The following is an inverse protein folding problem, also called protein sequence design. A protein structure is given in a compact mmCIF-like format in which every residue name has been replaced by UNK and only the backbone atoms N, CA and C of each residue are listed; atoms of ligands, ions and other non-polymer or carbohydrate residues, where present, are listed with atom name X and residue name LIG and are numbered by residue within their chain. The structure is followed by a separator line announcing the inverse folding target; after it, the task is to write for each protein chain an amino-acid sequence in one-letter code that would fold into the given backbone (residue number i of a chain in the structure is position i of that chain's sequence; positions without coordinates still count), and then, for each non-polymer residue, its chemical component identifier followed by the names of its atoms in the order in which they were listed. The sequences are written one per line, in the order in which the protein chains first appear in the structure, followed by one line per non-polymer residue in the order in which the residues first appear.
data_IF_247920845610
#
_entry.id   IF_247920845610
#
_cell.length_a   1.000
_cell.length_b   1.000
_cell.length_c   1.000
_cell.angle_alpha   90.00
_cell.angle_beta   90.00
_cell.angle_gamma   90.00
#
_symmetry.space_group_name_H-M   'P 1'
#
loop_
_entity.id
_entity.type
_entity.pdbx_description
1 polymer ?
#
# COMPACT_ATOMS: atom_id res chain seq x y z
N UNK A 1 -9.76 5.37 29.12
CA UNK A 1 -9.29 6.47 28.07
C UNK A 1 -10.64 7.08 28.12
N UNK A 2 -10.49 8.60 28.82
CA UNK A 2 -11.50 9.71 28.01
C UNK A 2 -11.70 9.64 26.91
N UNK A 3 -13.09 9.82 26.32
CA UNK A 3 -13.18 9.85 24.60
C UNK A 3 -13.47 11.57 24.92
N UNK A 4 -12.38 12.44 25.12
CA UNK A 4 -12.37 14.03 25.02
C UNK A 4 -12.81 14.28 23.58
N UNK A 5 -14.31 15.31 23.50
CA UNK A 5 -14.64 15.44 21.88
C UNK A 5 -13.88 16.32 21.10
N UNK A 6 -12.68 15.87 20.65
CA UNK A 6 -11.69 16.55 20.33
C UNK A 6 -11.53 15.96 18.23
N UNK A 7 -13.09 16.29 17.84
CA UNK A 7 -13.47 15.57 17.10
C UNK A 7 -13.66 14.12 16.59
N UNK A 8 -14.34 13.97 15.31
CA UNK A 8 -14.24 12.73 14.68
C UNK A 8 -14.02 12.42 13.54
N UNK A 9 -14.14 11.32 12.49
CA UNK A 9 -13.85 10.90 11.39
C UNK A 9 -14.57 10.05 10.78
N UNK A 10 -15.33 9.60 9.96
CA UNK A 10 -15.96 8.77 9.03
C UNK A 10 -15.09 7.84 8.84
N UNK A 11 -15.35 6.43 8.49
CA UNK A 11 -14.66 5.30 8.38
C UNK A 11 -16.21 4.31 7.85
N UNK A 12 -15.87 3.95 5.78
CA UNK A 12 -16.72 3.06 5.89
C UNK A 12 -16.96 1.98 6.09
N UNK A 13 -17.67 1.47 6.56
CA UNK A 13 -17.58 -0.11 6.55
C UNK A 13 -17.42 -1.23 5.27
N UNK A 14 -17.41 -0.89 4.61
CA UNK A 14 -16.90 -1.51 2.91
C UNK A 14 -15.43 -1.55 2.95
N UNK A 15 -14.64 -0.55 4.10
CA UNK A 15 -13.11 -0.90 3.90
C UNK A 15 -13.01 -2.61 4.83
N UNK A 16 -13.38 -2.95 5.78
CA UNK A 16 -13.26 -3.97 6.09
C UNK A 16 -13.36 -4.69 5.55
N UNK A 17 -14.08 -5.28 4.93
CA UNK A 17 -14.04 -6.28 3.68
C UNK A 17 -12.90 -6.33 2.77
N UNK A 18 -12.43 -5.15 2.14
CA UNK A 18 -10.89 -5.07 1.54
C UNK A 18 -9.79 -6.62 2.31
N UNK A 19 -9.50 -7.38 1.31
CA UNK A 19 -8.21 -8.06 1.66
C UNK A 19 -7.33 -7.21 1.81
N UNK A 20 -6.21 -6.27 2.03
CA UNK A 20 -5.01 -5.60 2.35
C UNK A 20 -6.02 -5.27 4.04
N UNK A 21 -7.05 -5.05 4.39
CA UNK A 21 -7.27 -4.63 5.80
C UNK A 21 -7.58 -5.51 7.03
N UNK A 22 -6.80 -6.89 6.75
CA UNK A 22 -6.54 -7.83 7.52
C UNK A 22 -5.37 -7.88 7.59
N UNK A 23 -4.02 -7.08 6.76
CA UNK A 23 -3.21 -6.56 7.41
C UNK A 23 -3.42 -5.13 8.55
N UNK A 24 -2.87 -5.52 9.58
CA UNK A 24 -2.76 -4.87 10.64
C UNK A 24 -2.40 -3.64 10.88
N UNK A 25 -1.16 -3.52 10.71
CA UNK A 25 -0.37 -2.18 9.86
C UNK A 25 -0.81 -1.35 8.69
N UNK A 26 -1.07 -2.03 7.71
CA UNK A 26 -2.26 -1.40 7.09
C UNK A 26 -3.23 -0.71 7.05
N UNK A 27 -4.36 -1.30 7.61
CA UNK A 27 -5.42 -0.87 8.70
C UNK A 27 -4.86 0.08 9.79
N UNK A 28 -3.61 0.27 10.55
CA UNK A 28 -3.74 1.00 11.21
C UNK A 28 -3.11 2.43 10.44
N UNK A 29 -2.31 2.84 9.83
CA UNK A 29 -1.66 3.69 8.58
C UNK A 29 -3.03 4.07 8.12
N UNK A 30 -3.91 3.25 7.24
CA UNK A 30 -5.12 3.79 6.76
C UNK A 30 -5.90 4.98 7.62
N UNK A 31 -6.21 4.38 8.78
CA UNK A 31 -7.16 4.84 10.15
C UNK A 31 -6.04 6.15 10.57
N UNK A 32 -4.84 6.05 10.64
CA UNK A 32 -4.05 7.04 10.87
C UNK A 32 -3.99 8.32 9.86
N UNK A 33 -3.99 7.95 8.71
CA UNK A 33 -4.21 8.90 7.06
C UNK A 33 -5.54 9.85 7.26
N UNK A 34 -6.23 8.68 7.70
CA UNK A 34 -7.89 9.98 7.71
C UNK A 34 -7.68 10.55 9.15
N UNK A 35 -7.58 10.17 10.06
CA UNK A 35 -7.93 10.41 11.03
C UNK A 35 -6.35 12.39 11.14
N UNK A 36 -5.43 12.17 10.82
CA UNK A 36 -4.55 13.08 10.74
C UNK A 36 -4.50 14.36 9.24
N UNK A 37 -5.07 13.99 8.45
CA UNK A 37 -6.18 14.23 7.01
C UNK A 37 -7.22 15.90 7.79
N UNK A 38 -6.88 16.73 6.88
CA UNK A 38 -7.58 18.17 7.54
C UNK A 38 -8.84 17.91 6.89
N UNK A 39 -9.80 18.05 7.32
CA UNK A 39 -10.77 18.02 7.38
C UNK A 39 -11.66 19.43 7.11
N UNK A 40 -10.95 20.88 7.20
CA UNK A 40 -11.51 21.87 6.42
C UNK A 40 -10.56 22.80 5.85
N UNK A 41 -10.17 23.77 4.82
CA UNK A 41 -8.45 24.26 4.61
C UNK A 41 -8.11 25.17 5.80
N UNK A 42 -6.79 24.31 5.89
CA UNK A 42 -5.58 24.94 7.25
C UNK A 42 -4.22 24.86 6.63
N UNK A 43 -3.27 26.22 7.08
CA UNK A 43 -2.24 26.14 7.06
C UNK A 43 -1.81 25.53 8.68
N UNK A 44 -0.98 24.76 8.68
CA UNK A 44 0.13 24.21 9.47
C UNK A 44 1.88 24.49 9.53
N UNK A 45 2.31 24.88 10.84
CA UNK A 45 3.97 24.62 10.79
C UNK A 45 4.39 22.96 10.74
N UNK A 46 5.01 22.81 9.83
CA UNK A 46 6.14 21.60 9.80
C UNK A 46 7.27 21.38 9.10
N UNK A 47 8.65 20.96 10.24
CA UNK A 47 9.90 21.33 10.03
C UNK A 47 10.44 22.66 9.81
N UNK A 48 9.83 23.49 10.16
CA UNK A 48 10.25 24.89 10.32
C UNK A 48 9.75 26.00 8.97
N UNK A 49 8.58 25.50 8.91
CA UNK A 49 7.95 25.88 7.39
C UNK A 49 6.69 25.58 7.59
N UNK A 50 5.51 26.80 6.84
CA UNK A 50 4.05 26.99 6.99
C UNK A 50 3.97 25.64 5.81
N UNK A 51 2.89 25.07 5.61
CA UNK A 51 1.88 24.71 4.58
C UNK A 51 0.59 24.42 4.97
N UNK A 52 0.21 25.14 3.41
CA UNK A 52 -1.54 24.91 3.25
C UNK A 52 -1.51 23.98 3.26
N UNK A 53 -2.78 23.30 4.06
CA UNK A 53 -3.21 21.82 3.61
C UNK A 53 -4.57 21.95 3.01
N UNK A 54 -5.08 21.41 2.22
CA UNK A 54 -6.22 21.30 1.44
C UNK A 54 -7.33 19.90 2.29
N UNK A 55 -8.65 20.19 2.33
CA UNK A 55 -9.48 18.87 3.11
C UNK A 55 -9.15 17.78 2.38
N UNK A 56 -8.81 16.65 3.11
CA UNK A 56 -8.05 15.64 2.75
C UNK A 56 -6.63 15.49 2.66
N UNK A 57 -5.93 16.54 2.77
CA UNK A 57 -4.34 16.66 3.10
C UNK A 57 -3.79 16.13 4.23
N UNK A 58 -2.46 15.95 4.53
CA UNK A 58 -1.98 16.08 5.63
C UNK A 58 -0.22 16.09 5.21
N UNK A 59 0.59 16.93 6.21
CA UNK A 59 2.39 16.64 5.96
C UNK A 59 2.77 16.02 6.38
N UNK A 60 3.33 14.75 6.53
CA UNK A 60 4.15 14.02 7.21
C UNK A 60 5.53 13.70 6.88
N UNK A 61 6.68 12.88 7.74
CA UNK A 61 7.78 12.03 6.55
C UNK A 61 7.21 10.18 7.15
N UNK A 62 8.10 9.74 6.64
CA UNK A 62 7.97 8.38 6.76
C UNK A 62 8.65 7.56 8.40
N UNK A 63 9.67 8.66 9.26
CA UNK A 63 10.26 8.71 10.18
C UNK A 63 8.73 8.70 11.35
N UNK A 64 8.50 9.94 11.18
CA UNK A 64 7.30 10.29 12.01
C UNK A 64 6.25 9.19 12.18
N UNK A 65 5.60 8.80 11.12
CA UNK A 65 4.81 7.83 10.34
C UNK A 65 5.42 6.58 11.68
N UNK A 66 6.83 6.34 11.44
CA UNK A 66 6.63 5.23 11.96
C UNK A 66 6.65 4.81 13.53
N UNK A 67 7.06 6.15 14.19
CA UNK A 67 6.86 6.27 15.39
C UNK A 67 5.56 5.97 15.75
N UNK A 68 4.32 6.41 15.20
CA UNK A 68 3.48 6.15 15.37
C UNK A 68 2.17 4.91 15.31
N UNK A 69 3.73 4.00 14.20
CA UNK A 69 3.02 2.66 13.95
C UNK A 69 4.23 1.56 14.44
N UNK A 70 3.49 1.51 16.26
CA UNK A 70 4.04 0.47 16.81
C UNK A 70 3.24 -1.27 17.03
N UNK A 71 3.95 -1.94 16.75
CA UNK A 71 3.55 -3.58 17.46
C UNK A 71 3.98 -3.68 18.83
N UNK A 72 3.37 -4.74 18.99
CA UNK A 72 2.93 -5.49 20.98
C UNK A 72 4.30 -5.29 21.24
N UNK A 73 5.29 -5.55 21.28
CA UNK A 73 6.69 -5.53 21.69
C UNK A 73 6.75 -3.85 21.87
N UNK A 74 6.41 -2.85 20.99
CA UNK A 74 6.99 -1.37 21.14
C UNK A 74 7.46 -0.96 20.33
N UNK A 75 8.04 -1.81 19.29
CA UNK A 75 9.09 -1.49 18.30
C UNK A 75 8.15 -0.58 17.32
N UNK A 76 9.23 0.15 16.26
CA UNK A 76 8.59 1.31 15.66
C UNK A 76 9.04 0.92 14.37
N UNK A 77 7.48 0.73 13.32
CA UNK A 77 7.48 0.62 11.90
C UNK A 77 8.81 1.27 10.89
N UNK A 78 10.36 1.45 10.47
CA UNK A 78 10.80 1.42 9.84
C UNK A 78 10.68 2.38 8.62
N UNK A 79 11.09 3.19 8.79
CA UNK A 79 10.58 4.52 7.15
C UNK A 79 10.64 3.94 6.35
N UNK A 80 10.86 2.12 5.61
CA UNK A 80 10.71 2.32 4.77
C UNK A 80 9.97 0.81 4.54
N UNK A 81 9.18 0.43 5.43
CA UNK A 81 7.85 -0.39 5.74
C UNK A 81 7.04 0.80 5.67
N UNK A 82 7.01 2.29 6.55
CA UNK A 82 6.18 2.75 5.80
C UNK A 82 5.99 2.99 4.48
N UNK A 83 7.15 3.33 3.94
CA UNK A 83 7.23 4.02 2.42
C UNK A 83 6.31 2.72 1.79
N UNK A 84 6.79 1.50 1.91
CA UNK A 84 5.95 0.29 0.98
C UNK A 84 4.43 0.55 1.58
N UNK A 85 4.14 0.99 2.69
CA UNK A 85 2.63 0.94 2.82
C UNK A 85 1.77 2.47 2.13
N UNK A 86 2.74 3.55 2.13
CA UNK A 86 2.10 4.32 1.22
C UNK A 86 2.23 4.12 -0.21
N UNK A 87 2.85 3.78 -0.65
CA UNK A 87 2.98 3.85 -1.95
C UNK A 87 2.30 2.28 -2.61
N UNK A 88 1.91 1.19 -1.58
CA UNK A 88 0.58 1.19 -1.83
C UNK A 88 -0.69 1.42 -1.72
N UNK A 89 -0.83 2.19 -0.97
CA UNK A 89 -2.24 3.18 -1.21
C UNK A 89 -2.25 3.98 -2.32
N UNK A 90 -0.95 4.63 -2.56
CA UNK A 90 -1.24 5.13 -4.32
C UNK A 90 -0.77 4.52 -5.08
N UNK A 91 -0.76 2.87 -5.40
CA UNK A 91 -1.37 1.80 -6.33
C UNK A 91 -2.53 1.66 -6.02
N UNK A 92 -3.05 1.55 -5.26
CA UNK A 92 -4.38 1.02 -5.17
C UNK A 92 -5.65 2.15 -5.25
N UNK A 93 -4.81 3.41 -5.94
CA UNK A 93 -5.63 4.90 -6.09
C UNK A 93 -6.31 5.74 -4.94
N UNK A 94 -5.79 5.11 -3.61
CA UNK A 94 -6.28 5.82 -2.63
C UNK A 94 -6.10 7.10 -1.82
N UNK A 95 -4.69 7.04 -1.95
CA UNK A 95 -4.21 8.47 -1.94
C UNK A 95 -2.76 9.01 -3.52
N UNK A 96 -2.52 10.32 -2.88
CA UNK A 96 -1.28 10.96 -4.36
C UNK A 96 -0.79 11.34 -2.97
N UNK A 97 0.64 11.84 -3.50
CA UNK A 97 1.75 12.11 -2.68
C UNK A 97 2.63 13.16 -3.37
N UNK A 98 3.47 13.85 -2.63
CA UNK A 98 3.98 15.28 -3.15
C UNK A 98 4.96 15.28 -2.25
N UNK A 99 6.53 14.90 -2.67
CA UNK A 99 7.40 14.57 -1.72
C UNK A 99 8.45 16.24 -1.85
N UNK A 100 8.82 16.41 -0.51
CA UNK A 100 9.69 17.42 -0.62
C UNK A 100 11.39 17.05 -0.11
N UNK A 101 12.47 18.03 0.42
CA UNK A 101 13.25 17.70 1.18
C UNK A 101 12.88 17.63 2.32
N UNK A 102 11.94 18.50 2.87
CA UNK A 102 11.03 19.20 4.53
C UNK A 102 10.04 17.99 4.57
N UNK A 103 9.49 17.62 4.13
CA UNK A 103 8.54 16.25 4.28
C UNK A 103 7.56 15.99 2.93
N UNK A 104 6.04 15.05 3.50
CA UNK A 104 5.48 14.84 1.92
C UNK A 104 4.44 15.17 2.57
N UNK A 105 3.40 16.09 1.72
CA UNK A 105 2.35 16.16 1.57
C UNK A 105 1.53 14.92 1.21
N UNK A 106 0.34 14.30 1.63
CA UNK A 106 -0.07 13.12 1.13
C UNK A 106 -1.80 13.43 1.18
N UNK A 107 -2.43 13.44 0.13
CA UNK A 107 -3.87 13.72 -0.49
C UNK A 107 -4.55 12.57 -0.61
N UNK A 108 -5.48 12.32 0.32
CA UNK A 108 -6.59 11.65 0.27
C UNK A 108 -7.86 11.75 -0.78
N UNK A 109 -7.83 10.38 -1.82
CA UNK A 109 -8.46 10.93 -2.62
C UNK A 109 -9.78 10.33 -2.12
N UNK A 110 -10.86 11.27 -2.80
CA UNK A 110 -12.37 11.19 -2.73
C UNK A 110 -12.74 11.77 -1.14
N UNK A 111 -11.97 12.62 -0.51
CA UNK A 111 -11.80 12.53 1.20
C UNK A 111 -13.42 12.85 1.69
N UNK A 112 -13.67 14.41 0.65
CA UNK A 112 -15.20 14.74 0.84
C UNK A 112 -15.85 14.30 0.88
N UNK A 113 -16.18 12.68 0.23
CA UNK A 113 -17.42 11.82 -0.19
C UNK A 113 -17.21 11.12 0.94
N UNK A 114 -15.79 10.35 2.34
CA UNK A 114 -14.84 9.67 2.79
C UNK A 114 -15.91 10.86 4.12
N UNK A 115 -16.33 11.75 4.49
CA UNK A 115 -16.41 12.83 5.82
C UNK A 115 -17.26 13.60 5.69
N UNK A 116 -18.50 13.32 4.58
CA UNK A 116 -19.69 14.16 4.52
C UNK A 116 -19.98 16.00 4.72
N UNK A 117 -18.92 16.38 3.88
CA UNK A 117 -18.85 17.66 4.19
C UNK A 117 -19.86 18.49 3.37
N UNK A 118 -20.93 18.07 4.67
CA UNK A 118 -22.17 19.15 4.71
C UNK A 118 -21.52 20.42 5.01
N UNK A 119 -21.84 21.78 4.40
CA UNK A 119 -21.74 23.30 4.84
C UNK A 119 -22.08 23.34 5.98
N UNK A 120 -21.58 23.93 7.29
CA UNK A 120 -21.95 24.59 8.33
C UNK A 120 -22.85 23.95 9.53
N UNK A 121 -22.27 23.11 10.48
CA UNK A 121 -23.16 23.82 11.94
C UNK A 121 -21.86 24.50 11.98
N UNK A 122 -22.29 25.83 12.96
CA UNK A 122 -21.16 26.37 14.10
C UNK A 122 -20.68 25.12 15.60
N UNK A 123 -19.61 25.17 15.57
CA UNK A 123 -18.95 24.43 17.04
C UNK A 123 -19.20 25.73 17.77
N UNK A 124 -20.28 26.40 18.66
CA UNK A 124 -20.21 27.30 19.60
C UNK A 124 -19.57 27.01 21.05
N UNK A 125 -18.94 27.63 21.62
CA UNK A 125 -18.48 27.52 22.64
C UNK A 125 -17.99 28.87 23.23
N UNK A 126 -17.72 29.36 24.47
CA UNK A 126 -17.97 28.95 25.53
C UNK A 126 -19.63 29.75 26.48
N UNK A 127 -20.30 29.03 27.30
CA UNK A 127 -20.73 29.79 28.61
C UNK A 127 -20.94 28.69 30.11
N UNK A 128 -19.94 28.81 30.83
CA UNK A 128 -20.69 28.61 32.50
C UNK A 128 -22.32 29.19 32.37
N UNK A 129 -23.19 28.78 33.42
CA UNK A 129 -23.28 28.67 34.88
C UNK A 129 -24.49 27.81 35.29
N UNK A 130 -23.87 27.67 36.64
CA UNK A 130 -25.25 27.26 37.99
C UNK A 130 -26.64 26.75 37.70
N UNK A 131 -26.54 25.28 38.08
CA UNK A 131 -27.74 24.82 39.01
C UNK A 131 -28.01 25.84 39.95
N UNK A 132 -29.68 25.59 40.54
CA UNK A 132 -30.94 24.67 41.04
C UNK A 132 -31.83 25.01 41.00
N UNK A 133 -33.05 24.27 40.80
CA UNK A 133 -34.03 23.91 41.98
C UNK A 133 -34.53 22.55 42.04
N UNK A 134 -35.43 22.19 43.16
CA UNK A 134 -36.41 21.25 43.10
C UNK A 134 -37.63 20.80 42.74
N UNK A 135 -38.49 19.45 42.82
CA UNK A 135 -40.03 19.13 42.74
C UNK A 135 -39.70 17.82 41.71
N UNK A 136 -40.69 16.98 41.86
CA UNK A 136 -41.78 16.00 42.87
C UNK A 136 -42.72 16.69 42.17
N UNK A 137 -43.79 15.18 42.36
CA UNK A 137 -43.91 13.98 42.10
C UNK A 137 -45.16 13.41 42.01
N UNK A 138 -44.95 12.05 41.06
CA UNK A 138 -46.77 11.33 41.10
C UNK A 138 -47.34 11.53 40.74
N UNK A 139 -48.20 11.28 39.72
CA UNK A 139 -49.37 9.96 39.35
C UNK A 139 -49.30 8.94 38.47
N UNK A 140 -50.17 8.07 39.30
CA UNK A 140 -50.64 6.60 38.30
C UNK A 140 -51.25 6.60 37.06
N UNK A 141 -51.64 5.54 36.11
CA UNK A 141 -52.43 5.12 35.51
C UNK A 141 -53.75 4.11 36.07
N UNK A 142 -54.93 4.05 35.29
CA UNK A 142 -55.11 2.69 34.70
C UNK A 142 -55.85 2.79 33.09
N UNK A 143 -56.25 1.89 32.56
CA UNK A 143 -55.86 0.03 32.83
C UNK A 143 -55.62 -0.31 31.33
N UNK A 144 -56.11 -1.99 31.50
CA UNK A 144 -55.32 -2.97 30.56
C UNK A 144 -56.70 -3.63 29.77
N UNK A 145 -56.26 -4.91 29.14
CA UNK A 145 -55.50 -5.42 28.48
C UNK A 145 -55.43 -5.95 26.80
N UNK A 146 -54.96 -6.30 25.88
CA UNK A 146 -54.93 -7.85 25.51
C UNK A 146 -53.26 -8.77 25.11
N UNK A 147 -52.85 -9.61 25.97
CA UNK A 147 -52.64 -10.93 26.09
C UNK A 147 -51.33 -11.12 24.80
N UNK A 148 -50.39 -11.30 25.31
CA UNK A 148 -49.39 -12.40 25.30
C UNK A 148 -50.05 -13.94 25.33
N UNK A 149 -48.98 -14.98 25.36
CA UNK A 149 -47.47 -15.15 24.91
C UNK A 149 -47.30 -16.11 24.36
N UNK A 150 -46.57 -17.55 23.71
CA UNK A 150 -45.12 -17.58 24.83
C UNK A 150 -43.85 -18.07 24.12
N UNK A 151 -42.65 -18.15 24.23
CA UNK A 151 -41.79 -17.71 25.52
C UNK A 151 -40.40 -17.97 25.31
N UNK A 152 -39.36 -17.71 25.24
CA UNK A 152 -38.43 -17.88 26.82
C UNK A 152 -37.62 -19.42 26.41
N UNK A 153 -36.48 -19.33 26.94
CA UNK A 153 -35.12 -18.77 27.17
C UNK A 153 -33.69 -19.76 27.18
N UNK A 154 -32.43 -19.43 27.43
CA UNK A 154 -31.79 -18.58 28.46
C UNK A 154 -30.55 -18.15 27.64
N UNK A 155 -29.51 -17.24 28.82
CA UNK A 155 -28.92 -16.96 29.46
C UNK A 155 -27.58 -18.45 30.02
N UNK A 156 -26.62 -18.34 29.94
CA UNK A 156 -25.65 -17.49 31.09
C UNK A 156 -23.96 -18.18 30.75
N UNK A 157 -22.93 -17.21 30.23
CA UNK A 157 -22.64 -16.40 30.38
C UNK A 157 -20.71 -16.60 31.47
N UNK A 158 -19.62 -16.35 30.66
CA UNK A 158 -18.37 -15.52 31.91
C UNK A 158 -17.01 -16.58 31.87
N UNK A 159 -16.12 -16.29 31.63
CA UNK A 159 -14.56 -16.58 31.42
C UNK A 159 -14.14 -17.79 32.30
N UNK A 160 -12.32 -18.08 32.14
CA UNK A 160 -11.39 -17.30 32.51
C UNK A 160 -10.10 -17.83 32.30
N UNK A 161 -8.60 -17.25 32.26
CA UNK A 161 -7.15 -17.30 31.91
C UNK A 161 -6.76 -18.40 30.85
N UNK A 162 -6.05 -17.67 30.31
CA UNK A 162 -4.44 -18.06 30.44
C UNK A 162 -3.62 -19.63 30.52
N UNK A 163 -3.12 -20.56 29.80
CA UNK A 163 -1.76 -20.96 30.60
C UNK A 163 -0.43 -21.03 28.85
N UNK A 164 0.27 -21.22 29.04
CA UNK A 164 1.23 -21.42 27.67
C UNK A 164 1.36 -23.28 27.26
N UNK A 165 1.76 -23.31 26.17
CA UNK A 165 2.88 -24.30 25.72
C UNK A 165 3.20 -24.62 24.69
N UNK A 166 4.96 -24.45 24.13
CA UNK A 166 5.19 -24.94 22.96
C UNK A 166 4.91 -26.55 22.87
N UNK A 167 4.70 -27.17 21.91
CA UNK A 167 5.48 -28.46 21.47
C UNK A 167 4.91 -29.01 19.98
N UNK A 168 5.92 -29.31 18.93
CA UNK A 168 5.57 -30.59 17.76
C UNK A 168 5.22 -31.84 18.29
N UNK A 169 4.76 -32.06 17.43
CA UNK A 169 4.23 -33.71 17.40
C UNK A 169 4.34 -33.92 15.83
N UNK A 170 4.79 -35.14 15.43
CA UNK A 170 4.43 -35.69 14.32
C UNK A 170 2.97 -36.19 14.60
N UNK A 171 2.85 -36.32 12.73
CA UNK A 171 1.57 -37.07 12.34
C UNK A 171 1.73 -38.34 12.67
N UNK A 172 1.15 -39.14 12.78
CA UNK A 172 1.22 -40.79 12.75
C UNK A 172 0.84 -41.74 11.04
N UNK A 173 2.08 -42.40 10.80
CA UNK A 173 2.03 -43.13 10.03
C UNK A 173 0.51 -44.26 9.53
N UNK A 174 0.13 -44.06 8.19
CA UNK A 174 -1.42 -44.89 8.10
C UNK A 174 -1.51 -44.47 6.52
N UNK A 175 -1.27 -45.35 5.79
CA UNK A 175 -1.72 -45.37 4.29
C UNK A 175 -3.20 -45.58 3.76
N UNK A 176 -3.34 -44.98 2.16
CA UNK A 176 -4.32 -44.89 1.68
C UNK A 176 -4.67 -43.71 0.83
N UNK A 177 -4.06 -44.46 -0.95
CA UNK A 177 -4.55 -43.74 -2.26
C UNK A 177 -4.70 -42.35 -2.41
N UNK A 178 -3.37 -42.05 -3.50
CA UNK A 178 -4.20 -41.96 -4.52
C UNK A 178 -3.91 -40.59 -4.90
N UNK A 179 -3.80 -39.63 -5.18
CA UNK A 179 -4.31 -38.27 -5.80
C UNK A 179 -2.92 -37.28 -5.03
N UNK A 180 -2.20 -37.49 -7.19
CA UNK A 180 -1.58 -36.56 -7.42
C UNK A 180 -1.45 -34.96 -6.62
N UNK A 181 -0.93 -34.92 -5.43
CA UNK A 181 -0.66 -33.65 -5.16
C UNK A 181 0.36 -32.60 -5.52
N UNK A 182 0.07 -31.25 -6.29
CA UNK A 182 0.27 -30.37 -7.04
C UNK A 182 2.13 -29.95 -6.63
N UNK A 183 3.23 -30.14 -6.57
CA UNK A 183 4.67 -30.16 -6.44
C UNK A 183 4.65 -28.68 -6.18
N UNK A 184 4.76 -28.29 -4.74
CA UNK A 184 5.05 -26.63 -4.20
C UNK A 184 6.20 -26.14 -4.75
N UNK A 185 6.28 -25.71 -5.83
CA UNK A 185 7.36 -25.25 -6.89
C UNK A 185 8.12 -24.59 -5.81
N UNK A 186 9.21 -24.56 -5.56
CA UNK A 186 10.32 -23.80 -4.93
C UNK A 186 10.33 -22.45 -5.35
N UNK A 187 10.28 -21.49 -4.30
CA UNK A 187 10.44 -20.19 -4.97
C UNK A 187 11.79 -20.07 -5.14
N UNK A 188 12.08 -20.09 -6.81
CA UNK A 188 13.32 -19.92 -7.30
C UNK A 188 14.07 -18.24 -7.17
N UNK A 189 14.83 -18.39 -6.42
CA UNK A 189 15.50 -16.88 -6.03
C UNK A 189 16.38 -16.65 -6.99
N UNK A 190 15.57 -16.20 -7.94
CA UNK A 190 16.18 -15.11 -9.10
C UNK A 190 17.24 -14.60 -8.36
N UNK A 191 18.47 -15.05 -9.12
CA UNK A 191 19.28 -14.31 -8.96
C UNK A 191 19.51 -12.93 -10.12
N UNK A 192 19.76 -11.87 -9.68
CA UNK A 192 19.20 -10.60 -10.64
C UNK A 192 20.82 -10.15 -11.06
N UNK A 193 21.77 -9.98 -10.15
CA UNK A 193 22.99 -9.42 -10.51
C UNK A 193 23.44 -10.39 -11.78
N UNK A 194 23.35 -11.45 -11.99
CA UNK A 194 23.27 -12.52 -13.29
C UNK A 194 22.69 -11.69 -14.68
N UNK A 195 21.24 -10.99 -14.29
CA UNK A 195 20.89 -10.35 -15.51
C UNK A 195 21.63 -9.06 -15.57
N UNK A 196 21.69 -8.31 -14.70
CA UNK A 196 22.67 -7.15 -14.85
C UNK A 196 24.13 -7.21 -15.55
N UNK A 197 25.03 -8.25 -15.31
CA UNK A 197 25.83 -8.92 -15.88
C UNK A 197 25.57 -9.18 -17.39
N UNK A 198 24.82 -10.15 -17.38
CA UNK A 198 24.44 -10.51 -19.05
C UNK A 198 24.21 -9.21 -19.58
N UNK A 199 23.02 -8.09 -19.47
CA UNK A 199 23.29 -6.61 -19.89
C UNK A 199 24.66 -6.32 -20.56
N UNK A 200 24.98 -5.60 -19.39
CA UNK A 200 26.44 -5.56 -19.43
C UNK A 200 27.89 -5.68 -20.62
N UNK A 201 27.12 -6.91 -20.69
CA UNK A 201 28.58 -7.67 -21.40
C UNK A 201 28.16 -7.97 -22.78
N UNK A 202 26.23 -7.68 -22.87
CA UNK A 202 25.66 -7.72 -24.12
C UNK A 202 26.15 -6.73 -24.69
N UNK A 203 26.23 -5.29 -24.25
CA UNK A 203 26.09 -4.06 -25.22
C UNK A 203 27.28 -3.81 -25.06
N UNK A 204 27.90 -3.98 -24.27
CA UNK A 204 29.48 -3.59 -24.68
C UNK A 204 29.67 -2.57 -24.37
N UNK A 205 30.74 -1.27 -25.34
CA UNK A 205 31.05 -0.07 -25.17
C UNK A 205 29.47 0.69 -26.20
N UNK A 206 28.48 -0.72 -26.17
CA UNK A 206 27.46 0.82 -26.99
C UNK A 206 26.50 1.38 -26.48
N UNK A 207 25.90 1.02 -25.07
CA UNK A 207 25.38 1.56 -24.25
C UNK A 207 25.59 1.66 -22.83
N UNK A 208 24.74 2.54 -21.85
CA UNK A 208 25.48 2.61 -20.63
C UNK A 208 25.51 1.16 -19.49
N UNK A 209 26.54 1.39 -19.49
CA UNK A 209 26.42 -0.30 -18.09
C UNK A 209 25.31 0.55 -17.39
N UNK A 210 24.95 -0.69 -16.54
CA UNK A 210 24.10 -0.54 -15.27
C UNK A 210 24.88 -0.73 -14.17
N UNK A 211 25.30 -0.23 -12.90
CA UNK A 211 26.01 -0.15 -11.68
C UNK A 211 25.49 -1.45 -10.74
N UNK A 212 23.51 -1.31 -10.58
CA UNK A 212 23.17 -2.18 -9.56
C UNK A 212 21.67 -2.36 -10.20
N UNK A 213 21.54 -3.24 -9.66
CA UNK A 213 19.82 -3.77 -9.64
C UNK A 213 18.78 -3.24 -8.53
N UNK A 214 18.80 -2.23 -8.31
CA UNK A 214 17.65 -0.93 -7.27
C UNK A 214 16.19 -2.26 -7.73
N UNK A 215 15.38 -1.80 -6.48
CA UNK A 215 14.15 -2.43 -6.43
C UNK A 215 12.64 -2.06 -7.37
N UNK A 216 13.33 -1.09 -7.91
CA UNK A 216 12.28 -0.87 -9.71
C UNK A 216 13.19 -1.73 -10.62
N UNK A 217 14.40 -1.92 -10.37
CA UNK A 217 15.03 -2.86 -11.56
C UNK A 217 14.84 -4.43 -11.21
N UNK A 218 14.47 -4.62 -10.00
CA UNK A 218 14.10 -6.03 -9.28
C UNK A 218 12.71 -6.44 -9.89
N UNK A 219 11.74 -5.29 -10.14
CA UNK A 219 10.08 -5.42 -9.83
C UNK A 219 9.94 -5.49 -11.39
N UNK A 220 10.74 -4.82 -12.53
CA UNK A 220 10.76 -4.89 -13.86
C UNK A 220 11.06 -6.29 -14.31
N UNK A 221 12.27 -6.36 -13.48
CA UNK A 221 12.87 -7.86 -13.98
C UNK A 221 11.93 -8.79 -13.83
N UNK A 222 11.67 -9.07 -12.62
CA UNK A 222 10.27 -10.00 -12.17
C UNK A 222 9.30 -10.21 -13.34
N UNK A 223 8.60 -8.89 -14.03
CA UNK A 223 7.84 -8.62 -15.03
C UNK A 223 8.10 -9.21 -16.55
N UNK A 224 9.68 -9.51 -16.74
CA UNK A 224 9.79 -9.70 -18.58
C UNK A 224 10.64 -11.01 -18.48
N UNK A 225 10.93 -11.27 -16.76
CA UNK A 225 11.03 -12.87 -17.16
C UNK A 225 10.37 -13.82 -17.60
N UNK A 226 9.40 -13.66 -17.33
CA UNK A 226 8.20 -14.57 -17.12
C UNK A 226 7.98 -14.77 -19.07
N UNK A 227 8.21 -13.83 -19.30
CA UNK A 227 7.47 -13.09 -20.95
C UNK A 227 8.87 -13.69 -22.09
N UNK A 228 10.15 -14.30 -21.55
CA UNK A 228 10.99 -14.19 -22.53
C UNK A 228 10.70 -16.01 -23.00
N UNK A 229 11.75 -15.62 -24.33
CA UNK A 229 11.54 -17.14 -25.01
C UNK A 229 12.02 -18.43 -23.72
N UNK A 230 13.24 -17.84 -23.14
CA UNK A 230 13.65 -19.19 -21.93
C UNK A 230 13.49 -17.98 -20.77
N UNK A 231 12.80 -18.67 -20.16
CA UNK A 231 12.56 -17.77 -18.46
C UNK A 231 13.77 -17.54 -17.86
N UNK A 232 15.05 -17.35 -18.02
CA UNK A 232 16.28 -17.79 -17.54
C UNK A 232 16.95 -16.30 -17.75
N UNK A 233 18.55 -16.28 -17.35
CA UNK A 233 19.59 -15.72 -17.68
C UNK A 233 20.18 -15.29 -19.31
N UNK A 234 19.82 -16.34 -20.02
CA UNK A 234 20.27 -16.48 -21.38
C UNK A 234 19.17 -15.82 -22.23
N UNK A 235 17.92 -16.61 -21.77
CA UNK A 235 16.63 -15.61 -22.47
C UNK A 235 16.68 -13.63 -22.68
N UNK A 236 17.55 -13.77 -21.40
CA UNK A 236 17.52 -12.42 -21.25
C UNK A 236 18.83 -11.77 -22.51
N UNK A 237 19.69 -12.96 -22.39
CA UNK A 237 20.70 -12.54 -23.04
C UNK A 237 20.92 -12.29 -24.42
N UNK A 238 19.64 -13.04 -25.14
CA UNK A 238 19.80 -13.69 -26.12
C UNK A 238 18.63 -12.24 -26.53
N UNK A 239 17.80 -11.62 -25.62
CA UNK A 239 17.13 -10.31 -26.43
C UNK A 239 17.58 -9.32 -25.75
N UNK A 240 18.84 -8.87 -25.07
CA UNK A 240 20.00 -8.27 -25.07
C UNK A 240 20.63 -8.04 -26.67
N UNK A 241 21.31 -9.09 -26.95
CA UNK A 241 21.87 -9.22 -28.04
C UNK A 241 21.10 -8.90 -29.27
N UNK A 242 19.65 -9.57 -29.29
CA UNK A 242 18.54 -8.94 -30.55
C UNK A 242 18.73 -7.79 -30.68
N UNK A 243 18.15 -7.06 -29.23
CA UNK A 243 17.86 -4.99 -28.93
C UNK A 243 19.12 -4.52 -29.82
N UNK A 244 20.38 -5.13 -29.51
CA UNK A 244 22.14 -4.54 -29.70
C UNK A 244 21.61 -5.03 -31.22
N UNK A 245 21.47 -5.98 -31.43
CA UNK A 245 21.62 -6.44 -33.23
C UNK A 245 20.77 -5.54 -34.18
N UNK A 246 19.26 -5.54 -33.74
CA UNK A 246 17.99 -4.82 -34.55
C UNK A 246 18.17 -3.51 -34.65
N UNK A 247 18.76 -2.70 -33.19
CA UNK A 247 18.20 -1.53 -33.10
C UNK A 247 19.11 -0.45 -34.16
N UNK A 248 18.46 1.00 -34.27
CA UNK A 248 18.59 1.69 -35.10
C UNK A 248 20.02 2.61 -34.56
N UNK A 249 20.80 3.09 -35.53
CA UNK A 249 21.99 3.79 -34.72
C UNK A 249 21.19 4.94 -33.45
N UNK A 250 20.06 5.82 -33.74
CA UNK A 250 19.32 6.63 -32.73
C UNK A 250 19.64 5.93 -30.95
N UNK A 251 19.11 4.75 -30.99
CA UNK A 251 19.24 3.67 -29.67
C UNK A 251 20.27 4.01 -28.99
N UNK A 252 21.43 4.04 -29.63
CA UNK A 252 23.01 4.49 -29.19
C UNK A 252 23.52 5.70 -29.13
N UNK A 253 22.74 6.84 -29.20
CA UNK A 253 22.88 8.02 -29.06
C UNK A 253 23.39 8.76 -30.31
N UNK A 254 23.07 8.30 -31.80
CA UNK A 254 23.16 8.99 -33.35
C UNK A 254 22.12 9.55 -32.61
N UNK A 255 21.61 10.68 -32.67
CA UNK A 255 20.88 11.70 -32.45
C UNK A 255 21.43 13.04 -31.80
N UNK A 256 20.45 14.52 -32.01
CA UNK A 256 20.98 15.79 -31.88
C UNK A 256 20.48 16.08 -30.17
N UNK A 257 20.00 14.61 -30.10
CA UNK A 257 19.53 15.10 -28.39
C UNK A 257 20.11 14.49 -26.88
N UNK A 258 21.25 13.63 -28.11
CA UNK A 258 22.46 13.08 -27.11
C UNK A 258 21.74 11.64 -26.18
N UNK A 259 20.37 11.07 -26.83
CA UNK A 259 19.64 10.26 -25.98
C UNK A 259 19.89 8.42 -26.57
N UNK A 260 20.54 7.56 -25.32
CA UNK A 260 20.70 6.32 -25.43
C UNK A 260 19.97 5.27 -24.88
N UNK A 261 19.14 4.48 -25.42
CA UNK A 261 18.47 3.58 -24.92
C UNK A 261 19.41 3.10 -23.52
N UNK A 262 18.89 3.09 -22.25
CA UNK A 262 19.58 2.33 -20.97
C UNK A 262 18.89 0.72 -20.64
N UNK A 263 19.61 0.74 -20.00
CA UNK A 263 18.80 -0.75 -18.78
C UNK A 263 17.61 -0.52 -18.56
N UNK A 264 17.32 0.30 -17.82
CA UNK A 264 16.07 1.46 -17.29
C UNK A 264 14.73 1.06 -18.82
N UNK A 265 15.42 1.12 -19.73
CA UNK A 265 14.54 1.33 -21.47
C UNK A 265 14.01 0.13 -21.49
N UNK A 266 15.51 -1.21 -21.91
CA UNK A 266 15.56 -2.69 -21.95
C UNK A 266 14.09 -3.51 -21.27
N UNK A 267 14.53 -2.96 -19.76
CA UNK A 267 13.71 -3.40 -18.66
C UNK A 267 12.30 -3.12 -19.22
N UNK A 268 11.78 -2.52 -20.22
CA UNK A 268 10.24 -2.34 -20.38
C UNK A 268 9.81 -3.36 -21.40
N UNK A 269 8.45 -3.74 -21.20
CA UNK A 269 7.56 -4.72 -21.89
C UNK A 269 7.48 -3.61 -23.48
N UNK A 270 7.10 -2.88 -23.50
CA UNK A 270 7.07 -2.03 -25.17
C UNK A 270 8.70 -2.59 -26.06
N UNK A 271 9.64 -2.90 -24.93
CA UNK A 271 11.07 -2.80 -25.47
C UNK A 271 11.03 -4.73 -26.11
N UNK A 272 10.84 -5.12 -24.98
CA UNK A 272 10.58 -6.76 -25.40
C UNK A 272 9.69 -7.40 -26.47
N UNK A 273 8.58 -6.90 -26.40
CA UNK A 273 7.36 -6.69 -27.88
C UNK A 273 8.07 -5.88 -28.97
N UNK A 274 8.89 -4.77 -28.65
CA UNK A 274 9.36 -3.96 -30.12
C UNK A 274 10.43 -5.40 -30.90
N UNK A 275 11.09 -5.95 -29.61
CA UNK A 275 12.71 -6.95 -30.27
C UNK A 275 11.84 -7.87 -31.11
N UNK A 276 10.93 -8.31 -30.44
CA UNK A 276 9.97 -9.12 -31.25
C UNK A 276 9.16 -9.39 -32.75
N UNK A 277 8.48 -7.90 -32.53
CA UNK A 277 8.07 -7.27 -34.11
C UNK A 277 8.77 -6.89 -34.96
N UNK A 278 10.28 -6.86 -34.44
CA UNK A 278 10.66 -5.93 -35.52
C UNK A 278 10.87 -4.70 -35.33
N UNK A 279 10.04 -3.99 -34.75
CA UNK A 279 10.10 -2.63 -34.50
C UNK A 279 11.48 -1.90 -34.38
N UNK A 280 12.47 -2.26 -34.22
CA UNK A 280 13.40 -1.74 -33.98
C UNK A 280 14.49 -1.57 -35.06
N UNK A 281 14.11 -2.43 -35.51
CA UNK A 281 15.29 -3.15 -36.97
C UNK A 281 14.83 -2.00 -37.80
N UNK A 282 16.23 -1.80 -38.89
CA UNK A 282 15.86 -0.64 -40.20
C UNK A 282 15.02 -1.79 -40.68
N UNK A 283 13.68 -0.81 -41.78
CA UNK A 283 13.09 -1.24 -42.14
C UNK A 283 13.81 -0.89 -43.58
N UNK A 284 14.59 -1.56 -44.10
CA UNK A 284 14.87 -0.90 -45.44
C UNK A 284 13.87 -1.22 -46.76
N UNK A 285 13.87 0.28 -47.17
CA UNK A 285 12.37 0.23 -48.26
C UNK A 285 13.68 -0.49 -49.47
N UNK A 286 12.41 -1.95 -49.63
CA UNK A 286 12.55 -2.34 -51.03
C UNK A 286 11.93 -1.94 -51.76
#
# INVERSE_FOLDING_TARGET
MENQKQGHFSLFRSLLSKEWAKDTAKLAMWIRLIGEASYKHRTVEFSGREWDLMPGELVTTAAIMGRKLRDQDGHEKSPQAVTRMINFFVKEGMITTKGTRFGTVISITNYGQYQEISPDEPCDKPSDNNKPSNGAALKHSPDEPCDKPSDEQNKKVVNKKVVNNNKTPLPPNGGGDGQVKPERRKAERIDYESFLNAYNTEVGDRLPHAVSVNEKRKRRLKKIIPQLKTPNVDGFRAYVRAFVHQARPFYFGDNDTGWTADFDYLLREDSLTGVREGKFADRGIV
#
